data_IF_010050787260
#
_entry.id   IF_010050787260
#
_cell.length_a   1.000
_cell.length_b   1.000
_cell.length_c   1.000
_cell.angle_alpha   90.00
_cell.angle_beta   90.00
_cell.angle_gamma   90.00
#
_symmetry.space_group_name_H-M   'P 1'
#
loop_
_entity.id
_entity.type
_entity.pdbx_description
1 polymer ?
#
# COMPACT_ATOMS: atom_id res chain seq x y z
N UNK A 1 -2.68 10.90 30.88
CA UNK A 1 -3.31 10.76 29.25
C UNK A 1 -2.87 10.43 28.34
N UNK A 2 -2.77 9.02 27.91
CA UNK A 2 -2.08 8.55 26.94
C UNK A 2 -2.97 9.31 25.48
N UNK A 3 -1.96 9.78 24.55
CA UNK A 3 -2.59 10.36 23.38
C UNK A 3 -3.32 10.15 22.46
N UNK A 4 -4.01 9.93 22.16
CA UNK A 4 -4.99 9.33 20.73
C UNK A 4 -3.94 9.02 19.71
N UNK A 5 -3.77 7.38 19.53
CA UNK A 5 -3.38 7.41 18.79
C UNK A 5 -4.22 6.40 17.86
N UNK A 6 -3.63 6.10 16.49
CA UNK A 6 -4.47 4.87 15.22
C UNK A 6 -4.84 3.71 15.92
N UNK A 7 -5.58 3.04 15.52
CA UNK A 7 -6.04 1.73 15.57
C UNK A 7 -6.09 0.88 14.46
N UNK A 8 -6.15 1.59 13.53
CA UNK A 8 -5.87 1.66 11.89
C UNK A 8 -5.04 2.50 11.59
N UNK A 9 -4.18 1.82 10.15
CA UNK A 9 -3.07 2.96 9.37
C UNK A 9 -3.40 2.85 8.11
N UNK A 10 -3.48 3.12 7.16
CA UNK A 10 -3.51 2.77 5.81
C UNK A 10 -2.51 3.71 5.10
N UNK A 11 -1.52 2.77 4.25
CA UNK A 11 -0.20 3.15 3.95
C UNK A 11 -0.64 2.76 2.30
N UNK A 12 -0.52 4.27 1.21
CA UNK A 12 -0.24 3.91 -0.03
C UNK A 12 0.32 4.93 -0.74
N UNK A 13 1.70 4.38 -0.58
CA UNK A 13 3.13 5.18 -0.74
C UNK A 13 4.13 4.59 -1.81
N UNK A 14 5.00 4.97 -2.03
CA UNK A 14 6.10 4.62 -2.53
C UNK A 14 6.30 4.76 -4.08
N UNK A 15 5.03 5.54 -4.88
CA UNK A 15 5.20 5.17 -6.22
C UNK A 15 6.11 6.73 -6.39
N UNK A 16 6.05 7.40 -5.97
CA UNK A 16 6.95 8.78 -6.23
C UNK A 16 8.86 8.73 -6.23
N UNK A 17 9.10 7.34 -5.47
CA UNK A 17 10.07 6.92 -5.26
C UNK A 17 11.65 5.71 -6.36
N UNK A 18 10.34 5.45 -7.01
CA UNK A 18 9.86 4.24 -7.45
C UNK A 18 11.33 5.35 -8.92
N UNK A 19 12.23 5.04 -9.62
CA UNK A 19 13.33 5.15 -10.43
C UNK A 19 14.54 6.40 -9.94
N UNK A 20 13.76 6.70 -8.65
CA UNK A 20 15.39 7.62 -7.78
C UNK A 20 16.47 7.03 -6.97
N UNK A 21 15.69 5.61 -6.44
CA UNK A 21 16.63 4.65 -5.74
C UNK A 21 16.56 3.02 -6.47
N UNK A 22 17.66 2.25 -5.89
CA UNK A 22 17.16 0.74 -6.12
C UNK A 22 15.73 0.71 -5.62
N UNK A 23 15.14 -0.75 -6.45
CA UNK A 23 14.05 -1.27 -5.57
C UNK A 23 14.11 -2.07 -4.31
N UNK A 24 15.75 -2.62 -4.29
CA UNK A 24 15.98 -3.01 -2.53
C UNK A 24 15.89 -2.02 -1.24
N UNK A 25 16.52 -0.97 -1.89
CA UNK A 25 16.76 -0.15 -1.12
C UNK A 25 15.02 0.47 -0.95
N UNK A 26 14.14 0.92 -1.50
CA UNK A 26 13.48 1.47 -1.21
C UNK A 26 12.32 0.27 -0.28
N UNK A 27 12.19 -0.90 -0.55
CA UNK A 27 11.59 -1.78 0.04
C UNK A 27 12.18 -1.82 1.62
N UNK A 28 13.57 -1.85 1.52
CA UNK A 28 14.40 -1.13 2.80
C UNK A 28 14.19 -0.22 3.71
N UNK A 29 14.25 0.63 3.08
CA UNK A 29 13.30 2.29 3.81
C UNK A 29 12.28 1.86 4.40
N UNK A 30 11.16 1.76 3.28
CA UNK A 30 9.87 1.21 3.72
C UNK A 30 9.40 0.40 4.78
N UNK A 31 9.84 -0.42 5.17
CA UNK A 31 10.30 -1.71 5.75
C UNK A 31 10.79 -1.03 7.24
N UNK A 32 11.66 -0.36 7.39
CA UNK A 32 12.15 0.45 8.46
C UNK A 32 11.16 1.26 8.70
N UNK A 33 10.49 2.16 8.04
CA UNK A 33 9.50 3.20 8.36
C UNK A 33 7.83 2.56 8.47
N UNK A 34 7.79 1.73 8.34
CA UNK A 34 6.77 0.85 9.04
C UNK A 34 6.94 0.17 10.09
N UNK A 35 8.23 -0.37 10.35
CA UNK A 35 8.40 -1.11 11.87
C UNK A 35 8.05 0.03 13.08
N UNK A 36 9.45 1.38 12.44
CA UNK A 36 9.06 2.49 13.47
C UNK A 36 7.30 3.14 13.85
N UNK A 37 6.06 3.24 12.74
CA UNK A 37 5.27 3.05 13.08
C UNK A 37 4.53 2.86 14.02
N UNK A 38 4.46 0.96 13.75
CA UNK A 38 4.21 -0.12 14.51
C UNK A 38 4.50 0.50 16.02
N UNK A 39 6.00 0.97 16.58
CA UNK A 39 6.75 0.96 17.66
C UNK A 39 5.88 2.05 18.13
N UNK A 40 5.45 3.47 17.48
CA UNK A 40 5.18 4.29 17.65
C UNK A 40 3.42 4.28 18.21
N UNK A 41 3.27 3.65 17.14
CA UNK A 41 1.44 3.12 17.47
C UNK A 41 1.20 2.06 17.91
N UNK A 42 1.56 1.75 19.06
CA UNK A 42 1.28 0.23 19.71
C UNK A 42 -0.08 -0.52 19.66
N UNK A 43 -0.16 -1.67 18.82
CA UNK A 43 -1.36 -2.15 18.29
C UNK A 43 -1.76 -1.77 17.43
N UNK A 44 -1.36 -0.85 16.65
CA UNK A 44 -2.00 -0.26 15.19
C UNK A 44 -1.57 -1.63 14.24
N UNK A 45 -3.22 -1.82 13.58
CA UNK A 45 -3.13 -2.52 12.09
C UNK A 45 -2.76 -1.73 11.33
N UNK A 46 -1.63 -2.33 10.32
CA UNK A 46 -1.52 -1.59 8.76
C UNK A 46 -1.96 -2.20 7.63
N UNK A 47 -2.45 -1.32 7.21
CA UNK A 47 -3.42 -1.71 5.98
C UNK A 47 -2.40 -1.35 4.38
N UNK A 48 -2.14 -2.30 3.98
CA UNK A 48 -1.21 -1.83 3.05
C UNK A 48 -1.89 -1.59 1.55
N UNK A 49 -2.32 -0.15 1.27
CA UNK A 49 -2.54 -0.24 -0.31
C UNK A 49 -1.38 -0.61 -1.18
N UNK A 50 -1.31 -1.77 -1.89
CA UNK A 50 -0.22 -1.73 -3.00
C UNK A 50 -0.20 -0.76 -4.28
N UNK A 51 0.69 -0.06 -4.64
CA UNK A 51 1.25 0.76 -5.48
C UNK A 51 0.47 0.23 -6.74
N UNK A 52 -0.49 1.07 -7.01
CA UNK A 52 -1.19 0.99 -8.36
C UNK A 52 -0.03 0.78 -9.61
N UNK A 53 -0.28 0.36 -10.41
CA UNK A 53 0.07 0.70 -12.27
C UNK A 53 0.16 1.99 -12.45
N UNK A 54 1.10 2.33 -13.00
CA UNK A 54 0.97 4.00 -14.06
C UNK A 54 1.69 3.70 -15.90
N UNK A 55 0.46 4.60 -15.98
CA UNK A 55 1.26 4.56 -17.56
C UNK A 55 2.03 5.23 -17.88
N UNK A 56 2.68 6.12 -17.15
CA UNK A 56 4.34 6.96 -17.09
C UNK A 56 4.32 6.70 -15.96
N UNK A 57 5.84 6.44 -15.95
CA UNK A 57 6.71 6.57 -14.86
C UNK A 57 7.97 7.81 -14.99
N UNK A 58 8.11 8.63 -14.07
CA UNK A 58 9.18 9.64 -13.99
C UNK A 58 10.53 9.42 -14.12
N UNK A 59 10.74 8.47 -13.95
CA UNK A 59 12.33 8.22 -14.32
C UNK A 59 12.11 6.83 -14.97
N UNK A 60 11.49 6.52 -15.79
CA UNK A 60 11.56 5.24 -16.07
C UNK A 60 12.41 5.57 -17.89
N UNK A 61 13.28 4.95 -17.82
CA UNK A 61 14.04 4.45 -19.06
C UNK A 61 13.50 3.16 -20.13
N UNK A 62 12.76 2.36 -18.78
CA UNK A 62 11.93 0.97 -19.66
C UNK A 62 10.92 0.85 -19.13
N UNK A 63 9.98 1.15 -19.01
CA UNK A 63 7.98 1.20 -18.60
C UNK A 63 8.28 -0.17 -17.98
N UNK A 64 8.34 -1.45 -18.63
CA UNK A 64 8.17 -2.56 -18.35
C UNK A 64 9.06 -2.92 -17.80
N UNK A 65 10.62 -2.58 -17.35
CA UNK A 65 11.32 -2.88 -16.31
C UNK A 65 10.96 -2.39 -15.11
N UNK A 66 10.12 -0.93 -15.30
CA UNK A 66 9.88 0.01 -13.78
C UNK A 66 7.99 -0.88 -13.53
N UNK A 67 7.43 -1.29 -14.35
CA UNK A 67 6.35 -2.24 -13.62
C UNK A 67 7.01 -4.00 -12.81
N UNK A 68 7.71 -4.28 -13.87
CA UNK A 68 8.32 -5.44 -13.21
C UNK A 68 8.88 -5.11 -11.45
N UNK A 69 9.88 -4.13 -11.15
CA UNK A 69 10.14 -3.25 -10.14
C UNK A 69 8.71 -3.03 -9.33
N UNK A 70 8.00 -2.45 -9.86
CA UNK A 70 6.49 -1.91 -8.58
C UNK A 70 6.12 -3.74 -8.28
N UNK A 71 5.72 -4.47 -8.93
CA UNK A 71 4.79 -5.62 -9.07
C UNK A 71 6.05 -6.66 -7.76
N UNK A 72 7.43 -6.50 -8.02
CA UNK A 72 8.48 -7.24 -7.11
C UNK A 72 8.36 -6.75 -6.10
N UNK A 73 8.34 -4.83 -5.72
CA UNK A 73 7.82 -3.97 -4.37
C UNK A 73 6.84 -4.90 -3.93
N UNK A 74 6.11 -4.57 -4.38
CA UNK A 74 4.35 -4.82 -3.94
C UNK A 74 4.51 -6.27 -3.16
N UNK A 75 5.15 -7.22 -4.02
CA UNK A 75 5.21 -8.71 -3.53
C UNK A 75 5.71 -8.88 -1.94
N UNK A 76 6.90 -7.97 -1.66
CA UNK A 76 7.81 -8.24 -0.83
C UNK A 76 7.12 -7.49 -0.10
N UNK A 77 6.72 -6.56 0.08
CA UNK A 77 6.17 -5.81 1.23
C UNK A 77 4.42 -6.36 1.63
N UNK A 78 3.97 -7.00 0.74
CA UNK A 78 2.56 -7.71 1.29
C UNK A 78 2.92 -8.74 1.79
N UNK A 79 3.95 -9.65 1.74
CA UNK A 79 4.48 -10.78 2.47
C UNK A 79 4.93 -10.75 4.05
N UNK A 80 5.85 -9.01 3.78
CA UNK A 80 6.14 -8.33 5.15
C UNK A 80 4.98 -7.78 6.20
N UNK A 81 3.96 -7.12 5.51
CA UNK A 81 3.24 -6.74 6.40
C UNK A 81 1.94 -7.97 6.70
N UNK A 82 1.49 -8.66 6.12
CA UNK A 82 1.14 -9.98 6.85
C UNK A 82 1.45 -10.84 7.46
N UNK A 83 2.49 -11.28 7.23
CA UNK A 83 3.82 -11.46 8.50
C UNK A 83 3.80 -10.84 9.99
N UNK A 84 3.77 -9.50 9.72
CA UNK A 84 3.21 -8.21 10.96
C UNK A 84 1.66 -7.95 11.22
N UNK A 85 0.71 -9.45 11.11
CA UNK A 85 -0.47 -9.13 11.60
C UNK A 85 -1.24 -7.75 10.64
N UNK A 86 -0.63 -7.09 9.77
CA UNK A 86 -0.98 -6.35 8.63
C UNK A 86 -1.86 -6.82 7.71
N UNK A 87 -3.08 -6.10 7.07
CA UNK A 87 -4.08 -6.46 5.71
C UNK A 87 -2.77 -5.75 5.02
N UNK A 88 -3.13 -6.42 3.59
CA UNK A 88 -2.65 -6.11 2.37
C UNK A 88 -3.72 -6.33 0.95
N UNK A 89 -3.99 -4.94 0.46
CA UNK A 89 -4.70 -4.83 -0.93
C UNK A 89 -4.23 -4.97 -1.98
N UNK A 90 -4.09 -5.80 -2.67
CA UNK A 90 -3.66 -5.75 -4.29
C UNK A 90 -4.86 -5.15 -4.70
N UNK A 91 -4.76 -4.40 -5.27
CA UNK A 91 -5.98 -3.39 -6.46
C UNK A 91 -4.62 -3.21 -8.04
N UNK A 92 -5.05 -3.92 -9.18
CA UNK A 92 -4.55 -3.42 -10.12
C UNK A 92 -6.20 -2.64 -10.63
N UNK A 93 -6.29 -1.78 -10.98
CA UNK A 93 -7.96 -0.93 -11.45
C UNK A 93 -7.16 -0.37 -12.90
N UNK A 94 -6.89 -1.59 -13.85
CA UNK A 94 -6.20 -1.58 -14.82
C UNK A 94 -7.65 -0.13 -15.74
N UNK A 95 -7.21 0.48 -17.07
CA UNK A 95 -7.65 1.46 -17.75
C UNK A 95 -8.85 2.67 -17.25
N UNK A 96 -8.72 2.75 -16.00
CA UNK A 96 -9.14 3.97 -15.41
C UNK A 96 -8.05 5.05 -14.80
N UNK A 97 -7.55 5.85 -15.63
CA UNK A 97 -6.60 6.76 -15.52
C UNK A 97 -7.09 8.18 -16.31
N UNK A 98 -6.91 9.04 -15.20
CA UNK A 98 -6.76 10.13 -16.01
C UNK A 98 -5.99 10.41 -17.77
N UNK A 99 -6.28 11.58 -18.36
CA UNK A 99 -5.47 11.55 -19.43
C UNK A 99 -3.94 12.00 -19.48
N UNK A 100 -3.62 12.03 -17.87
CA UNK A 100 -1.97 11.87 -17.77
C UNK A 100 -1.36 10.76 -17.80
N UNK A 101 -1.96 9.85 -17.41
CA UNK A 101 -1.85 8.52 -17.57
C UNK A 101 -1.36 8.46 -15.88
N UNK A 102 -1.05 8.76 -14.88
CA UNK A 102 -0.68 8.72 -13.55
C UNK A 102 -1.64 8.73 -12.43
N UNK A 103 -2.57 9.33 -12.86
CA UNK A 103 -3.70 9.55 -11.68
C UNK A 103 -4.87 8.25 -11.87
N UNK A 104 -5.49 8.28 -11.79
CA UNK A 104 -6.67 7.22 -11.80
C UNK A 104 -8.09 8.42 -12.13
N UNK A 105 -8.75 7.74 -12.82
CA UNK A 105 -10.27 8.58 -13.11
C UNK A 105 -10.82 8.77 -11.93
N UNK A 106 -12.30 9.13 -12.02
CA UNK A 106 -12.86 9.14 -11.16
C UNK A 106 -13.79 7.74 -10.81
N UNK A 107 -14.03 7.48 -11.95
CA UNK A 107 -14.35 5.74 -11.72
C UNK A 107 -13.09 5.17 -11.28
N UNK A 108 -12.06 5.40 -11.56
CA UNK A 108 -11.05 4.18 -10.92
C UNK A 108 -10.65 4.73 -9.50
N UNK A 109 -11.29 5.91 -8.86
CA UNK A 109 -10.93 6.54 -7.38
C UNK A 109 -11.83 6.04 -6.71
N UNK A 110 -13.44 5.73 -7.54
CA UNK A 110 -14.07 5.07 -6.42
C UNK A 110 -13.54 3.74 -6.43
N UNK A 111 -13.75 2.63 -7.23
CA UNK A 111 -13.12 1.57 -7.17
C UNK A 111 -11.97 1.77 -6.34
N UNK A 112 -11.25 2.30 -6.25
CA UNK A 112 -9.63 1.99 -5.44
C UNK A 112 -10.77 2.45 -3.77
N UNK A 113 -11.26 3.18 -3.88
CA UNK A 113 -11.65 3.74 -2.20
C UNK A 113 -12.82 2.34 -1.85
N UNK A 114 -13.39 2.13 -2.58
CA UNK A 114 -14.41 0.75 -2.35
C UNK A 114 -13.52 -0.38 -1.61
N UNK A 115 -11.91 -0.35 -2.09
CA UNK A 115 -11.03 -1.50 -1.72
C UNK A 115 -10.36 -0.80 -0.74
N UNK A 116 -10.47 0.52 -0.34
CA UNK A 116 -9.43 0.99 1.18
C UNK A 116 -10.48 0.31 2.06
N UNK A 117 -11.74 1.13 2.02
CA UNK A 117 -13.43 0.35 2.31
C UNK A 117 -13.04 -1.16 3.68
N UNK A 118 -12.75 -2.08 2.01
CA UNK A 118 -12.77 -3.22 2.67
C UNK A 118 -11.55 -3.54 3.60
N UNK A 119 -10.56 -3.08 3.15
CA UNK A 119 -9.00 -3.37 3.87
C UNK A 119 -9.00 -2.64 5.17
N UNK A 120 -9.96 -1.50 5.35
CA UNK A 120 -10.24 -0.97 6.53
C UNK A 120 -11.03 -1.47 7.85
N UNK A 121 -11.84 -2.29 6.65
CA UNK A 121 -13.00 -3.05 7.68
C UNK A 121 -11.98 -4.40 8.34
N UNK A 122 -11.37 -4.96 7.00
CA UNK A 122 -10.69 -6.71 7.54
C UNK A 122 -9.95 -6.11 8.71
N UNK A 123 -9.84 -4.57 8.99
CA UNK A 123 -8.25 -4.02 9.77
C UNK A 123 -9.06 -4.00 10.99
N UNK A 124 -10.71 -2.99 11.19
CA UNK A 124 -10.95 -3.16 11.85
C UNK A 124 -11.65 -4.37 12.51
N UNK A 125 -12.06 -5.57 12.01
CA UNK A 125 -12.12 -6.71 12.81
C UNK A 125 -11.03 -7.45 13.72
N UNK A 126 -9.87 -7.08 13.13
CA UNK A 126 -8.28 -7.45 14.13
C UNK A 126 -8.07 -6.76 15.09
N UNK A 127 -8.59 -5.66 14.77
CA UNK A 127 -8.23 -4.50 16.08
C UNK A 127 -9.62 -4.85 17.06
N UNK A 128 -10.92 -5.40 17.05
CA UNK A 128 -11.93 -5.88 18.15
C UNK A 128 -11.74 -7.25 18.19
N UNK A 129 -10.84 -8.19 17.98
CA UNK A 129 -10.50 -9.87 18.08
C UNK A 129 -11.44 -10.33 17.84
N UNK A 130 -12.36 -9.95 16.65
CA UNK A 130 -13.21 -11.14 16.08
C UNK A 130 -12.95 -11.35 14.77
N UNK A 131 -12.61 -12.73 14.88
CA UNK A 131 -12.15 -13.43 13.90
C UNK A 131 -13.45 -13.28 12.59
N UNK A 132 -13.19 -12.78 11.16
CA UNK A 132 -13.63 -13.39 10.18
C UNK A 132 -14.11 -14.83 10.61
N UNK A 133 -15.72 -15.01 9.99
CA UNK A 133 -16.25 -15.60 9.61
C UNK A 133 -16.07 -16.55 8.30
N UNK A 134 -15.36 -18.09 8.34
CA UNK A 134 -14.92 -18.41 6.91
C UNK A 134 -15.60 -18.53 6.25
#
# INVERSE_FOLDING_TARGET
MSEPHPHVLVLHVGGNDMGIMSQRDLVRQMKIDIDKLRSLFVGVVIVWSEMIPRLVWRWARDHSAMERSRRKLNQLLSVFIRRSGGVDLERAVPGHYRRVGVHLSNVGLDLFNLGLGDGVERAAFLVSGVAQPA
#
